data_IF_672808797283
#
_entry.id   IF_672808797283
#
_cell.length_a   1.000
_cell.length_b   1.000
_cell.length_c   1.000
_cell.angle_alpha   90.00
_cell.angle_beta   90.00
_cell.angle_gamma   90.00
#
_symmetry.space_group_name_H-M   'P 1'
#
loop_
_entity.id
_entity.type
_entity.pdbx_description
1 polymer ?
#
# COMPACT_ATOMS: atom_id res chain seq x y z
N UNK A 1 -1.82 8.02 -6.52
CA UNK A 1 -2.03 8.42 -5.40
C UNK A 1 -1.24 7.02 -4.06
N UNK A 2 -1.72 5.99 -4.27
CA UNK A 2 -1.02 5.25 -2.66
C UNK A 2 0.72 5.41 -3.60
N UNK A 3 1.12 5.22 -4.91
CA UNK A 3 2.49 4.98 -5.01
C UNK A 3 3.30 6.39 -4.50
N UNK A 4 2.46 7.51 -4.78
CA UNK A 4 3.15 9.18 -4.33
C UNK A 4 3.03 8.88 -2.86
N UNK A 5 1.97 8.75 -2.23
CA UNK A 5 2.25 8.36 -0.75
C UNK A 5 3.94 7.77 -0.26
N UNK A 6 3.62 6.16 -0.67
CA UNK A 6 4.49 5.33 -0.59
C UNK A 6 6.02 6.18 -0.85
N UNK A 7 6.39 6.85 -1.64
CA UNK A 7 7.40 7.71 -2.24
C UNK A 7 7.77 9.13 -1.41
N UNK A 8 6.65 9.75 -0.93
CA UNK A 8 6.61 10.41 -0.20
C UNK A 8 7.25 10.23 1.70
N UNK A 9 6.99 9.41 1.80
CA UNK A 9 6.44 8.29 3.65
C UNK A 9 8.22 8.14 3.61
N UNK A 10 8.97 7.95 2.25
CA UNK A 10 10.42 7.35 2.04
C UNK A 10 10.86 8.40 2.13
N UNK A 11 10.83 9.35 1.36
CA UNK A 11 12.10 10.93 1.06
C UNK A 11 11.86 11.10 2.32
N UNK A 12 11.04 11.43 3.21
CA UNK A 12 10.76 12.02 4.69
C UNK A 12 11.73 11.44 5.65
N UNK A 13 12.94 10.13 5.12
CA UNK A 13 13.60 9.46 5.99
C UNK A 13 13.99 9.69 6.97
N UNK A 14 13.03 9.31 7.60
CA UNK A 14 12.71 9.74 9.27
C UNK A 14 12.17 8.19 9.77
N UNK A 15 12.42 7.32 10.89
CA UNK A 15 12.15 6.07 11.28
C UNK A 15 10.59 6.10 12.11
N UNK A 16 10.73 7.50 12.60
CA UNK A 16 9.87 7.88 13.27
C UNK A 16 8.34 8.30 12.57
N UNK A 17 8.78 8.91 11.09
CA UNK A 17 7.60 9.07 10.36
C UNK A 17 7.45 7.90 9.51
N UNK A 18 8.30 7.22 9.13
CA UNK A 18 7.60 5.61 8.84
C UNK A 18 6.35 4.98 9.47
N UNK A 19 6.73 5.07 10.88
CA UNK A 19 6.05 4.41 11.98
C UNK A 19 5.88 2.91 11.71
N UNK A 20 6.85 2.18 12.09
CA UNK A 20 6.93 0.39 11.79
C UNK A 20 6.02 0.03 13.01
N UNK A 21 5.31 -1.16 12.86
CA UNK A 21 4.54 -1.41 13.71
C UNK A 21 4.99 -3.35 13.50
N UNK A 22 4.83 -4.00 14.22
CA UNK A 22 4.68 -5.73 14.28
C UNK A 22 3.25 -6.38 14.20
N UNK A 23 2.91 -6.90 12.85
CA UNK A 23 1.48 -7.53 12.58
C UNK A 23 1.59 -9.14 13.77
N UNK A 24 0.32 -9.29 14.56
CA UNK A 24 0.34 -10.08 14.75
C UNK A 24 0.66 -11.65 14.42
N UNK A 25 -0.04 -11.48 13.56
CA UNK A 25 0.51 -12.65 12.59
C UNK A 25 2.58 -12.59 12.29
N UNK A 26 2.83 -13.97 12.17
CA UNK A 26 3.98 -14.04 12.11
C UNK A 26 3.72 -14.68 10.68
N UNK A 27 4.86 -14.39 9.71
CA UNK A 27 5.57 -14.71 8.61
C UNK A 27 5.64 -16.64 8.73
N UNK A 28 5.86 -17.01 7.66
CA UNK A 28 5.92 -18.70 7.58
C UNK A 28 7.36 -18.95 8.06
N UNK A 29 8.13 -17.67 8.18
CA UNK A 29 9.68 -17.72 8.66
C UNK A 29 9.83 -17.79 10.04
N UNK A 30 8.87 -17.73 11.14
CA UNK A 30 8.40 -17.15 12.09
C UNK A 30 9.05 -15.53 12.46
N UNK A 31 9.43 -14.74 11.57
CA UNK A 31 9.59 -14.04 11.62
C UNK A 31 8.18 -12.79 11.88
N UNK A 32 8.14 -11.83 12.44
CA UNK A 32 7.58 -10.55 13.05
C UNK A 32 7.40 -10.37 11.52
N UNK A 33 5.92 -10.30 10.82
CA UNK A 33 5.51 -8.97 10.16
C UNK A 33 5.16 -8.03 9.79
N UNK A 34 5.81 -6.85 9.25
CA UNK A 34 6.49 -5.72 9.41
C UNK A 34 4.71 -4.86 8.89
N UNK A 35 4.53 -3.74 9.29
CA UNK A 35 3.34 -3.21 8.99
C UNK A 35 4.04 -1.36 9.16
N UNK A 36 3.71 -0.51 8.10
CA UNK A 36 4.04 0.46 7.99
C UNK A 36 3.18 2.00 7.59
N UNK A 37 3.33 2.84 7.98
CA UNK A 37 2.19 4.05 7.74
C UNK A 37 2.73 4.13 6.09
N UNK A 38 3.08 3.66 5.46
CA UNK A 38 2.99 3.55 3.94
C UNK A 38 2.62 2.51 3.61
N UNK A 39 1.92 1.29 4.22
CA UNK A 39 1.37 0.49 3.45
C UNK A 39 -0.35 0.86 4.33
N UNK A 40 -0.45 1.52 5.07
CA UNK A 40 -1.68 1.94 5.96
C UNK A 40 -2.13 3.23 4.89
N UNK A 41 -1.41 3.95 4.64
CA UNK A 41 -1.96 5.14 3.95
C UNK A 41 -2.57 4.85 2.40
N UNK A 42 -1.18 4.02 2.04
CA UNK A 42 -1.85 3.35 0.61
C UNK A 42 -2.86 2.81 0.54
N UNK A 43 -3.09 1.84 1.12
CA UNK A 43 -4.37 1.15 1.70
C UNK A 43 -5.79 1.89 1.37
N UNK A 44 -5.82 3.11 2.40
CA UNK A 44 -6.75 3.77 2.65
C UNK A 44 -7.18 4.11 1.34
N UNK A 45 -6.17 4.77 0.24
CA UNK A 45 -6.54 5.41 -1.12
C UNK A 45 -6.85 4.72 -1.67
N UNK A 46 -7.00 3.28 -1.96
CA UNK A 46 -6.71 2.17 -2.73
C UNK A 46 -8.82 1.88 -2.35
N UNK A 47 -9.13 1.78 -1.22
CA UNK A 47 -10.01 1.46 -0.53
C UNK A 47 -11.25 2.66 -0.66
N UNK A 48 -10.37 4.15 -0.71
CA UNK A 48 -11.55 4.69 -0.84
C UNK A 48 -11.96 5.15 -2.45
N UNK A 49 -10.90 4.98 -3.34
CA UNK A 49 -11.34 4.72 -4.79
C UNK A 49 -12.23 3.52 -5.18
N UNK A 50 -12.26 2.57 -4.29
CA UNK A 50 -12.83 1.23 -5.16
C UNK A 50 -13.92 1.19 -4.23
N UNK A 51 -14.49 1.85 -3.22
CA UNK A 51 -15.38 1.78 -2.42
C UNK A 51 -16.48 2.80 -3.21
N UNK A 52 -16.12 3.53 -4.00
CA UNK A 52 -17.26 3.74 -5.14
C UNK A 52 -17.96 2.61 -6.11
N UNK A 53 -17.61 1.52 -5.83
CA UNK A 53 -18.05 0.65 -7.05
C UNK A 53 -18.59 -0.57 -5.91
N UNK A 54 -19.66 -0.12 -5.07
CA UNK A 54 -20.38 -0.98 -4.20
C UNK A 54 -20.24 -2.68 -4.26
N UNK A 55 -20.28 -2.75 -5.46
CA UNK A 55 -20.81 -4.35 -6.30
C UNK A 55 -19.02 -5.21 -6.60
N UNK A 56 -18.31 -4.32 -6.56
CA UNK A 56 -17.03 -5.64 -6.56
C UNK A 56 -16.29 -5.62 -5.00
N UNK A 57 -15.84 -7.15 -5.29
CA UNK A 57 -15.27 -7.63 -3.62
C UNK A 57 -14.17 -6.87 -3.80
N UNK A 58 -13.94 -6.71 -2.81
CA UNK A 58 -11.88 -6.15 -2.13
C UNK A 58 -11.52 -6.84 -1.16
N UNK A 59 -10.95 -6.92 -1.62
CA UNK A 59 -9.53 -8.36 -0.45
C UNK A 59 -8.41 -7.40 -0.01
N UNK A 60 -7.91 -6.98 0.73
CA UNK A 60 -6.68 -6.33 0.96
C UNK A 60 -6.47 -7.05 2.41
N UNK A 61 -4.60 -6.97 2.40
CA UNK A 61 -4.19 -7.37 3.25
C UNK A 61 -4.28 -6.58 4.44
N UNK A 62 -4.34 -5.46 4.28
CA UNK A 62 -4.61 -4.73 5.67
C UNK A 62 -5.51 -4.20 6.22
N UNK A 63 -6.33 -5.00 7.18
CA UNK A 63 -7.47 -5.30 7.67
C UNK A 63 -7.93 -4.26 8.86
N UNK A 64 -7.16 -3.56 9.49
CA UNK A 64 -7.58 -3.21 10.78
C UNK A 64 -7.07 -1.66 11.33
N UNK A 65 -6.41 -1.03 10.44
CA UNK A 65 -5.49 0.04 11.50
C UNK A 65 -6.58 1.44 10.24
N UNK A 66 -6.93 2.51 11.42
CA UNK A 66 -8.00 3.29 11.13
C UNK A 66 -6.44 4.47 11.16
N UNK A 67 -6.41 5.15 10.02
CA UNK A 67 -5.85 6.86 9.60
C UNK A 67 -6.48 7.46 9.88
N UNK A 68 -6.34 8.39 10.58
CA UNK A 68 -7.25 9.61 10.62
C UNK A 68 -6.98 10.38 9.09
N UNK A 69 -8.30 11.33 8.54
CA UNK A 69 -8.46 11.78 7.22
C UNK A 69 -7.59 13.20 7.46
N UNK A 70 -7.29 13.36 8.76
CA UNK A 70 -6.19 14.90 8.45
C UNK A 70 -5.01 14.20 8.22
N UNK A 71 -4.82 12.83 8.72
CA UNK A 71 -3.26 12.67 8.04
C UNK A 71 -3.48 12.01 6.53
N UNK A 72 -4.51 11.50 6.30
CA UNK A 72 -4.27 11.32 5.00
C UNK A 72 -4.44 12.72 3.65
N UNK A 73 -5.15 13.09 4.03
CA UNK A 73 -5.32 14.80 3.40
C UNK A 73 -3.69 15.20 3.44
N UNK A 74 -2.84 14.90 3.99
CA UNK A 74 -1.09 15.42 3.99
C UNK A 74 -0.74 14.92 2.89
N UNK A 75 -1.05 13.68 2.04
CA UNK A 75 -0.57 12.53 1.19
C UNK A 75 -1.38 12.66 -0.28
N UNK A 76 -2.61 13.15 -0.40
CA UNK A 76 -3.43 13.49 -1.31
C UNK A 76 -2.48 14.21 -1.93
N UNK A 77 -2.07 13.89 -3.24
CA UNK A 77 -1.95 14.25 -4.69
C UNK A 77 -2.60 14.91 -5.44
N UNK A 78 -2.57 16.00 -6.27
CA UNK A 78 -3.38 16.30 -7.51
C UNK A 78 -2.82 15.39 -8.45
N UNK A 79 -3.95 14.44 -9.05
CA UNK A 79 -3.20 13.69 -9.78
C UNK A 79 -3.65 14.33 -11.15
N UNK A 80 -3.88 15.20 -11.25
CA UNK A 80 -4.74 15.85 -13.10
C UNK A 80 -3.49 15.80 -13.83
N UNK A 81 -2.00 15.50 -14.37
CA UNK A 81 -1.47 15.03 -15.26
C UNK A 81 -1.19 13.68 -15.60
N UNK A 82 -1.14 12.88 -14.45
CA UNK A 82 -1.18 11.54 -14.64
C UNK A 82 -2.65 10.80 -15.46
N UNK A 83 -4.12 11.80 -14.96
CA UNK A 83 -5.05 11.19 -15.40
C UNK A 83 -5.24 11.36 -16.67
N UNK A 84 -4.78 12.45 -17.29
CA UNK A 84 -4.62 13.05 -18.50
C UNK A 84 -3.71 12.52 -19.43
N UNK A 85 -2.51 11.51 -18.90
CA UNK A 85 -1.91 10.70 -19.71
C UNK A 85 -2.47 9.45 -19.56
N UNK A 86 -3.16 8.92 -18.57
CA UNK A 86 -3.91 7.23 -18.29
C UNK A 86 -5.15 8.03 -19.61
N UNK A 87 -6.03 8.81 -20.04
CA UNK A 87 -7.19 8.55 -20.43
C UNK A 87 -6.88 8.24 -22.09
N UNK A 88 -5.70 8.80 -23.08
CA UNK A 88 -5.23 8.05 -23.81
C UNK A 88 -5.06 6.44 -23.87
N UNK A 89 -4.85 6.09 -23.15
CA UNK A 89 -3.78 4.55 -23.60
C UNK A 89 -5.00 4.02 -22.96
N UNK A 90 -6.44 4.26 -22.39
CA UNK A 90 -7.40 3.84 -21.61
C UNK A 90 -8.72 3.55 -22.95
N UNK A 91 -8.76 5.04 -23.30
CA UNK A 91 -9.41 5.21 -24.95
C UNK A 91 -8.92 3.93 -25.89
N UNK A 92 -7.49 3.78 -25.91
CA UNK A 92 -6.99 2.41 -27.38
C UNK A 92 -7.12 1.04 -26.55
N UNK A 93 -7.96 1.17 -25.26
CA UNK A 93 -7.85 -0.39 -25.12
C UNK A 93 -9.29 -1.24 -25.49
N UNK A 94 -8.74 -2.32 -26.12
CA UNK A 94 -10.39 -3.10 -26.16
C UNK A 94 -11.73 -3.05 -25.11
N UNK A 95 -12.98 -2.59 -25.42
CA UNK A 95 -13.90 -2.38 -24.47
C UNK A 95 -14.68 -3.71 -24.03
N UNK A 96 -14.62 -4.69 -22.88
CA UNK A 96 -15.20 -5.24 -22.77
C UNK A 96 -16.44 -5.03 -21.47
N UNK A 97 -17.64 -5.77 -21.80
CA UNK A 97 -18.63 -5.06 -20.63
C UNK A 97 -18.87 -6.59 -19.31
N UNK A 98 -18.12 -6.49 -17.92
CA UNK A 98 -18.36 -7.57 -17.27
C UNK A 98 -19.06 -7.05 -16.28
N UNK A 99 -19.91 -7.65 -15.52
CA UNK A 99 -20.81 -7.15 -14.38
C UNK A 99 -19.44 -7.11 -13.32
N UNK A 100 -19.94 -5.87 -12.31
CA UNK A 100 -19.11 -5.66 -11.18
C UNK A 100 -19.11 -6.96 -10.04
N UNK A 101 -19.92 -7.43 -9.92
CA UNK A 101 -19.85 -8.58 -9.14
C UNK A 101 -19.36 -9.71 -9.33
N UNK A 102 -18.71 -10.03 -10.92
CA UNK A 102 -17.58 -10.65 -10.71
C UNK A 102 -16.71 -10.69 -10.84
N UNK A 103 -16.14 -9.38 -10.62
CA UNK A 103 -14.85 -8.87 -10.46
C UNK A 103 -14.36 -8.68 -9.08
N UNK A 104 -13.27 -9.02 -8.75
CA UNK A 104 -12.65 -9.63 -7.10
C UNK A 104 -11.16 -8.98 -7.38
N UNK A 105 -10.86 -7.60 -6.52
CA UNK A 105 -9.76 -6.92 -6.29
C UNK A 105 -9.21 -7.54 -5.00
N UNK A 106 -7.59 -7.61 -5.26
CA UNK A 106 -6.69 -8.10 -4.18
C UNK A 106 -5.89 -7.22 -4.32
N UNK A 107 -5.54 -6.81 -2.64
CA UNK A 107 -4.37 -5.55 -3.03
C UNK A 107 -3.79 -6.22 -1.96
N UNK A 108 -2.61 -5.56 -2.12
CA UNK A 108 -1.11 -5.84 -1.54
C UNK A 108 -0.81 -4.10 -1.54
N UNK A 109 -0.91 -3.55 -0.23
CA UNK A 109 -0.85 -1.65 -0.92
C UNK A 109 0.75 -1.52 -0.43
N UNK A 110 1.55 -2.08 -0.18
CA UNK A 110 2.93 -2.42 -0.14
C UNK A 110 3.74 -3.32 -0.01
N UNK A 111 4.23 -4.19 -1.68
CA UNK A 111 4.77 -5.46 -1.63
C UNK A 111 6.70 -5.28 -0.76
N UNK A 112 6.99 -5.92 -0.22
CA UNK A 112 8.21 -5.92 0.28
C UNK A 112 7.94 -4.81 1.80
N UNK A 113 7.27 -4.92 2.69
CA UNK A 113 7.40 -3.78 3.58
C UNK A 113 8.83 -4.13 4.36
N UNK A 114 9.22 -5.34 4.47
CA UNK A 114 10.03 -5.34 4.94
C UNK A 114 11.25 -4.39 4.55
N UNK A 115 11.80 -5.15 3.48
CA UNK A 115 12.62 -4.11 2.41
C UNK A 115 12.40 -2.41 2.42
N UNK A 116 11.35 -2.10 2.42
CA UNK A 116 10.81 -0.66 2.26
C UNK A 116 11.56 -0.17 3.15
N UNK A 117 11.31 -1.13 4.36
CA UNK A 117 11.83 -0.23 6.24
C UNK A 117 13.78 -0.34 6.12
N UNK A 118 14.00 -0.55 5.17
CA UNK A 118 15.53 -0.64 5.16
C UNK A 118 16.16 -1.90 6.63
N UNK A 119 15.29 -2.80 6.97
CA UNK A 119 15.13 -3.51 8.37
C UNK A 119 15.57 -5.01 8.08
N UNK A 120 15.99 -4.94 6.79
CA UNK A 120 16.23 -6.58 6.07
C UNK A 120 17.86 -6.67 6.80
N UNK A 121 17.96 -6.79 8.14
CA UNK A 121 18.98 -7.34 8.75
C UNK A 121 18.76 -8.81 8.26
N UNK A 122 19.57 -9.79 7.31
CA UNK A 122 19.35 -10.89 7.20
C UNK A 122 19.85 -11.77 8.60
N UNK A 123 18.26 -12.25 9.53
CA UNK A 123 19.25 -13.52 10.60
C UNK A 123 20.25 -14.22 9.76
N UNK A 124 21.37 -14.52 9.42
CA UNK A 124 21.89 -15.75 8.84
C UNK A 124 21.36 -16.49 10.32
N UNK A 125 21.87 -17.88 10.16
CA UNK A 125 21.90 -18.84 11.21
C UNK A 125 22.65 -18.43 12.32
N UNK A 126 23.56 -17.68 12.05
CA UNK A 126 25.11 -17.33 13.12
C UNK A 126 24.75 -16.02 13.86
N UNK A 127 23.72 -15.42 13.91
CA UNK A 127 23.62 -14.39 15.10
C UNK A 127 24.40 -12.75 14.72
N UNK A 128 24.66 -12.33 13.22
CA UNK A 128 25.61 -11.13 13.30
C UNK A 128 24.66 -10.39 12.62
N UNK A 129 25.13 -9.11 13.09
CA UNK A 129 24.31 -8.74 12.21
C UNK A 129 25.47 -7.57 11.12
N UNK A 130 25.46 -7.28 10.12
CA UNK A 130 26.26 -6.43 9.35
C UNK A 130 25.67 -5.02 9.00
N UNK A 131 26.19 -3.88 8.98
CA UNK A 131 26.30 -3.03 8.69
C UNK A 131 26.11 -2.32 7.38
#
# INVERSE_FOLDING_TARGET
>A
MGGSAISRIYSENNKVKMQIYEKQERMDVGRAELLTRADLISNAFMLELLRRFPLLKVITEEKFAKINNRELDRYRADNYELWMGLRELISSMPSWRIPLGRIVIWIDPLDGTQEFTGLTKIRDCNGMYYN
#
